data_IF_088760814094
#
_entry.id   IF_088760814094
#
_cell.length_a   1.000
_cell.length_b   1.000
_cell.length_c   1.000
_cell.angle_alpha   90.00
_cell.angle_beta   90.00
_cell.angle_gamma   90.00
#
_symmetry.space_group_name_H-M   'P 1'
#
loop_
_entity.id
_entity.type
_entity.pdbx_description
1 polymer ?
#
# COMPACT_ATOMS: atom_id res chain seq x y z
N UNK A 1 -26.52 5.10 27.58
CA UNK A 1 -27.00 5.75 25.17
C UNK A 1 -25.73 4.94 24.68
N UNK A 2 -25.58 3.85 24.49
CA UNK A 2 -24.32 3.06 23.78
C UNK A 2 -23.95 3.46 22.48
N UNK A 3 -22.80 4.35 22.71
CA UNK A 3 -22.07 4.61 21.19
C UNK A 3 -21.99 3.50 20.57
N UNK A 4 -22.42 3.24 19.64
CA UNK A 4 -22.80 2.03 18.30
C UNK A 4 -21.34 2.41 18.36
N UNK A 5 -19.97 1.52 18.59
CA UNK A 5 -18.91 1.81 17.29
C UNK A 5 -19.06 1.86 15.88
N UNK A 6 -18.89 3.14 14.75
CA UNK A 6 -19.08 3.42 13.80
C UNK A 6 -18.29 2.42 13.04
N UNK A 7 -18.77 1.55 12.77
CA UNK A 7 -17.93 0.15 11.64
C UNK A 7 -16.78 1.01 10.82
N UNK A 8 -15.54 0.82 10.72
CA UNK A 8 -14.99 1.22 10.19
C UNK A 8 -15.45 1.08 8.24
N UNK A 9 -15.43 1.78 7.39
CA UNK A 9 -15.70 1.89 6.34
C UNK A 9 -15.58 0.64 5.25
N UNK A 10 -15.99 0.14 4.37
CA UNK A 10 -15.10 -1.50 3.61
C UNK A 10 -14.68 -2.28 4.33
N UNK A 11 -15.09 -2.43 5.34
CA UNK A 11 -14.40 -3.74 6.13
C UNK A 11 -15.67 -4.84 6.03
N UNK A 12 -14.95 -6.02 6.37
CA UNK A 12 -15.46 -7.52 6.81
C UNK A 12 -15.25 -7.66 7.31
N UNK A 13 -15.55 -8.68 7.90
CA UNK A 13 -15.09 -10.08 8.80
C UNK A 13 -14.09 -10.60 8.41
N UNK A 14 -13.11 -11.02 8.75
CA UNK A 14 -11.72 -11.59 8.38
C UNK A 14 -11.76 -13.15 8.14
N UNK A 15 -11.56 -12.74 6.14
CA UNK A 15 -11.61 -13.86 5.60
C UNK A 15 -11.09 -15.38 6.37
N UNK A 16 -11.83 -16.24 5.98
CA UNK A 16 -10.90 -17.28 6.19
C UNK A 16 -10.01 -17.92 6.03
N UNK A 17 -9.18 -17.73 4.92
CA UNK A 17 -8.08 -18.07 4.22
C UNK A 17 -6.84 -16.67 5.07
N UNK A 18 -7.66 -16.06 5.43
CA UNK A 18 -6.74 -14.71 6.07
C UNK A 18 -6.85 -14.66 7.59
N UNK A 19 -7.37 -15.48 8.44
CA UNK A 19 -7.52 -15.92 9.83
C UNK A 19 -6.37 -16.19 10.56
N UNK A 20 -5.87 -15.59 11.82
CA UNK A 20 -4.60 -15.19 12.48
C UNK A 20 -5.36 -15.41 13.97
N UNK A 21 -4.02 -15.91 14.60
CA UNK A 21 -4.17 -15.87 16.24
C UNK A 21 -4.45 -14.68 16.75
N UNK A 22 -4.89 -13.63 16.97
CA UNK A 22 -5.51 -12.82 17.22
C UNK A 22 -5.17 -11.90 19.07
N UNK A 23 -4.66 -13.60 20.25
CA UNK A 23 -3.86 -13.17 21.27
C UNK A 23 -2.57 -13.29 21.19
N UNK A 24 -1.91 -13.85 20.11
CA UNK A 24 -0.39 -13.62 19.61
C UNK A 24 -0.46 -12.32 19.22
N UNK A 25 -1.14 -12.09 18.38
CA UNK A 25 -0.89 -10.56 18.19
C UNK A 25 -1.08 -9.54 18.98
N UNK A 26 -2.31 -9.51 19.77
CA UNK A 26 -2.12 -8.29 20.47
C UNK A 26 -1.08 -8.32 21.94
N UNK A 27 -0.94 -10.03 22.52
CA UNK A 27 0.56 -9.98 23.71
C UNK A 27 1.36 -9.14 22.55
N UNK A 28 1.38 -9.69 21.26
CA UNK A 28 2.78 -8.93 20.74
C UNK A 28 2.96 -7.60 21.05
N UNK A 29 1.74 -6.81 20.20
CA UNK A 29 1.47 -5.48 20.12
C UNK A 29 1.79 -4.72 21.32
N UNK A 30 1.07 -5.38 22.50
CA UNK A 30 1.10 -4.56 24.02
C UNK A 30 2.79 -4.29 24.47
N UNK A 31 3.98 -5.24 23.97
CA UNK A 31 5.03 -5.27 24.23
C UNK A 31 5.96 -4.47 23.51
N UNK A 32 5.59 -4.00 22.14
CA UNK A 32 6.66 -3.51 20.95
C UNK A 32 5.93 -2.08 20.73
N UNK A 33 4.73 -1.84 21.06
CA UNK A 33 3.75 -0.48 20.24
C UNK A 33 3.61 0.57 21.36
N UNK A 34 3.92 1.11 21.54
CA UNK A 34 4.36 2.06 22.56
C UNK A 34 2.11 2.92 22.32
N UNK A 35 1.65 2.65 23.62
CA UNK A 35 0.31 3.18 23.31
C UNK A 35 -0.68 2.09 23.60
N UNK A 36 -0.32 1.09 22.60
CA UNK A 36 -1.42 0.04 22.37
C UNK A 36 -2.00 -0.52 23.56
N UNK A 37 -1.17 -0.94 24.84
CA UNK A 37 -1.84 -1.12 26.20
C UNK A 37 -2.56 -0.11 26.82
N UNK A 38 -2.65 1.27 26.58
CA UNK A 38 -3.21 2.36 27.42
C UNK A 38 -4.93 2.04 27.80
N UNK A 39 -5.42 1.08 27.25
CA UNK A 39 -7.06 1.02 27.50
C UNK A 39 -6.99 -0.61 28.13
N UNK A 40 -6.22 -1.43 29.19
CA UNK A 40 -6.01 -2.91 28.87
C UNK A 40 -7.34 -3.30 29.14
N UNK A 41 -8.63 -2.86 29.45
CA UNK A 41 -9.88 -3.68 29.49
C UNK A 41 -10.46 -3.75 27.74
N UNK A 42 -9.90 -2.72 27.47
CA UNK A 42 -10.57 -2.91 25.43
C UNK A 42 -10.32 -4.14 24.66
N UNK A 43 -10.95 -4.29 24.22
CA UNK A 43 -11.09 -5.97 23.68
C UNK A 43 -10.28 -5.38 22.34
N UNK A 44 -9.19 -6.31 22.04
CA UNK A 44 -9.10 -6.17 20.14
C UNK A 44 -9.78 -6.51 19.42
N UNK A 45 -10.58 -5.35 18.31
CA UNK A 45 -11.58 -5.88 16.98
C UNK A 45 -10.44 -6.13 15.90
N UNK A 46 -10.81 -6.87 15.16
CA UNK A 46 -10.29 -7.07 13.87
C UNK A 46 -11.08 -7.48 12.62
N UNK A 47 -11.14 -6.36 11.32
CA UNK A 47 -11.91 -6.20 10.34
C UNK A 47 -10.76 -6.17 9.10
N UNK A 48 -11.41 -6.74 8.57
CA UNK A 48 -10.54 -6.80 6.96
C UNK A 48 -11.10 -5.96 6.07
N UNK A 49 -10.31 -5.04 5.07
CA UNK A 49 -10.09 -4.67 4.09
C UNK A 49 -10.60 -5.33 2.61
N UNK A 50 -12.01 -4.62 2.19
CA UNK A 50 -12.36 -5.38 0.85
C UNK A 50 -11.05 -5.13 0.27
N UNK A 51 -10.84 -3.74 -0.08
CA UNK A 51 -9.55 -3.67 -1.18
C UNK A 51 -8.22 -4.25 -0.66
N UNK A 52 -7.16 -4.44 -1.25
CA UNK A 52 -5.86 -4.77 -0.91
C UNK A 52 -5.68 -5.74 -1.39
N UNK A 53 -5.65 -6.55 -2.77
CA UNK A 53 -5.59 -7.64 -3.36
C UNK A 53 -4.64 -8.28 -3.20
N UNK A 54 -3.55 -7.59 -3.06
CA UNK A 54 -2.18 -8.48 -3.42
C UNK A 54 -1.47 -8.81 -1.80
N UNK A 55 -1.97 -7.90 -0.83
CA UNK A 55 -1.34 -8.38 0.38
C UNK A 55 -2.65 -7.95 1.52
N UNK A 56 -3.18 -8.87 2.18
CA UNK A 56 -4.59 -8.72 3.05
C UNK A 56 -3.98 -7.66 4.06
N UNK A 57 -5.45 -6.34 3.96
CA UNK A 57 -5.03 -5.40 4.73
C UNK A 57 -6.20 -5.48 6.09
N UNK A 58 -5.86 -5.29 7.34
CA UNK A 58 -6.88 -5.42 8.29
C UNK A 58 -7.06 -3.73 9.35
N UNK A 59 -7.76 -3.45 9.60
CA UNK A 59 -8.12 -2.97 10.53
C UNK A 59 -8.12 -3.14 11.71
N UNK A 60 -7.40 -2.68 12.79
CA UNK A 60 -7.64 -2.98 14.10
C UNK A 60 -7.96 -2.01 15.32
N UNK A 61 -8.47 -2.44 16.42
CA UNK A 61 -8.98 -1.69 16.84
C UNK A 61 -9.31 -1.61 18.21
N UNK A 62 -8.22 -0.92 19.20
CA UNK A 62 -8.16 -1.33 20.62
C UNK A 62 -8.54 -0.07 21.76
N UNK A 63 -10.30 0.05 22.08
CA UNK A 63 -9.88 1.53 22.79
C UNK A 63 -10.56 2.10 21.66
N UNK A 64 -10.15 3.28 22.18
CA UNK A 64 -9.97 4.62 21.12
C UNK A 64 -8.99 4.73 20.48
N UNK A 65 -7.86 3.83 20.02
CA UNK A 65 -6.85 3.68 19.21
C UNK A 65 -7.02 2.56 18.14
N UNK A 66 -6.96 3.38 16.84
CA UNK A 66 -6.91 2.42 15.68
C UNK A 66 -5.69 2.46 14.56
N UNK A 67 -5.36 1.32 14.12
CA UNK A 67 -4.17 0.88 13.62
C UNK A 67 -4.83 0.08 12.54
N UNK A 68 -3.74 0.05 11.23
CA UNK A 68 -3.95 -0.53 9.77
C UNK A 68 -2.84 -1.67 10.15
N UNK A 69 -2.82 -2.95 10.38
CA UNK A 69 -1.93 -4.15 9.99
C UNK A 69 -2.39 -4.56 8.14
N UNK A 70 -0.93 -4.79 7.77
CA UNK A 70 -0.84 -5.57 6.45
C UNK A 70 0.37 -6.61 6.78
N UNK A 71 0.25 -7.54 5.94
CA UNK A 71 0.51 -9.05 5.63
C UNK A 71 0.75 -9.73 4.41
N UNK A 72 1.98 -10.51 4.33
CA UNK A 72 1.78 -11.00 3.53
C UNK A 72 0.88 -12.26 3.41
N UNK A 73 0.33 -12.75 2.22
CA UNK A 73 -0.56 -14.21 1.95
C UNK A 73 -0.25 -14.91 2.27
N UNK A 74 -1.41 -15.50 2.41
CA UNK A 74 -0.47 -16.84 3.02
C UNK A 74 -0.45 -18.07 2.10
N UNK A 75 0.46 -19.17 2.24
CA UNK A 75 0.71 -20.09 1.14
C UNK A 75 2.30 -20.13 0.54
N UNK A 76 2.64 -21.03 -0.45
CA UNK A 76 3.81 -20.72 -1.16
C UNK A 76 3.37 -19.75 -2.53
N UNK A 77 4.17 -18.38 -1.79
CA UNK A 77 3.99 -17.26 -2.68
C UNK A 77 5.41 -17.74 -4.24
N UNK A 78 5.28 -16.60 -5.27
CA UNK A 78 5.59 -16.77 -6.08
C UNK A 78 7.55 -16.04 -5.89
N UNK A 79 8.65 -16.36 -6.03
CA UNK A 79 9.47 -15.23 -5.76
C UNK A 79 9.82 -13.94 -6.32
N UNK A 80 9.72 -12.95 -4.70
CA UNK A 80 10.15 -11.50 -5.00
C UNK A 80 8.44 -10.88 -5.02
N UNK A 81 7.35 -11.61 -4.83
CA UNK A 81 6.02 -11.26 -4.75
C UNK A 81 5.71 -10.88 -3.25
N UNK A 82 4.72 -10.01 -3.06
CA UNK A 82 4.59 -9.60 -1.63
C UNK A 82 5.75 -9.61 -0.73
N UNK A 83 6.46 -8.25 -1.53
CA UNK A 83 7.87 -7.85 -0.15
C UNK A 83 7.48 -6.86 0.58
N UNK A 84 6.27 -7.17 1.75
CA UNK A 84 6.15 -6.39 2.44
C UNK A 84 7.12 -5.27 3.45
N UNK A 85 8.52 -6.07 3.56
CA UNK A 85 9.54 -5.30 4.15
C UNK A 85 10.02 -4.64 3.18
N UNK A 86 9.65 -4.04 1.83
CA UNK A 86 10.36 -3.23 1.25
C UNK A 86 8.81 -2.13 1.24
N UNK A 87 7.30 -2.45 1.54
CA UNK A 87 5.97 -1.48 1.35
C UNK A 87 6.68 -0.92 2.72
N UNK A 88 6.93 -1.24 3.90
CA UNK A 88 7.43 -1.10 5.04
C UNK A 88 8.97 0.30 5.11
N UNK A 89 9.87 -0.18 4.39
CA UNK A 89 10.82 0.48 4.18
C UNK A 89 10.59 1.57 3.38
N UNK A 90 10.02 1.69 2.07
CA UNK A 90 10.30 3.12 2.21
C UNK A 90 8.85 3.97 2.62
N UNK A 91 8.11 3.51 3.32
CA UNK A 91 7.24 4.07 3.92
C UNK A 91 7.66 4.85 5.10
N UNK A 92 8.53 4.24 5.63
CA UNK A 92 9.46 4.30 7.18
C UNK A 92 10.22 5.88 6.16
N UNK A 93 10.95 5.52 5.32
CA UNK A 93 11.72 6.60 4.90
C UNK A 93 10.82 7.56 4.21
N UNK A 94 10.02 7.86 3.72
CA UNK A 94 9.13 8.89 3.41
C UNK A 94 8.39 9.88 4.13
N UNK A 95 7.78 8.90 5.69
CA UNK A 95 7.99 9.62 6.64
C UNK A 95 8.60 10.44 7.50
N UNK A 96 9.89 9.80 7.45
CA UNK A 96 11.11 10.59 7.88
C UNK A 96 11.37 12.16 6.91
N UNK A 97 11.08 12.29 6.09
CA UNK A 97 11.03 13.18 5.49
C UNK A 97 9.91 14.29 5.15
N UNK A 98 8.87 14.06 6.09
CA UNK A 98 7.31 14.59 6.05
C UNK A 98 6.28 14.44 4.86
N UNK A 99 7.01 13.50 3.92
CA UNK A 99 6.37 13.49 2.97
C UNK A 99 4.86 12.25 3.50
N UNK A 100 3.74 12.78 2.76
CA UNK A 100 2.64 12.27 3.69
C UNK A 100 2.35 11.03 3.23
N UNK A 101 2.61 9.89 4.06
CA UNK A 101 2.38 8.78 3.72
C UNK A 101 2.06 8.02 5.39
N UNK A 102 0.82 7.44 5.86
CA UNK A 102 0.71 6.66 6.75
C UNK A 102 2.10 6.63 7.99
N UNK A 103 1.98 7.09 8.93
CA UNK A 103 2.94 6.44 9.88
C UNK A 103 3.28 5.15 10.01
N UNK A 104 4.71 4.58 9.81
CA UNK A 104 4.76 3.22 9.92
C UNK A 104 5.41 2.78 11.66
N UNK A 105 4.49 2.07 12.26
CA UNK A 105 4.69 2.05 13.79
C UNK A 105 5.79 1.12 14.14
N UNK A 106 5.33 -0.49 12.91
CA UNK A 106 6.17 -1.91 13.98
C UNK A 106 5.72 -2.50 12.61
N UNK A 107 7.27 -3.61 12.57
CA UNK A 107 7.27 -4.40 11.19
C UNK A 107 7.51 -5.46 12.01
N UNK A 108 7.18 -6.89 11.85
CA UNK A 108 7.90 -8.16 12.47
C UNK A 108 8.19 -9.00 10.93
N UNK A 109 8.81 -9.26 11.37
CA UNK A 109 9.51 -10.09 10.03
C UNK A 109 9.26 -12.33 10.96
N UNK A 110 9.18 -12.10 12.40
CA UNK A 110 8.94 -13.20 13.12
C UNK A 110 7.45 -13.37 12.41
N UNK A 111 7.75 -14.75 11.59
CA UNK A 111 6.50 -15.16 10.50
C UNK A 111 5.61 -16.48 12.20
N UNK A 112 6.27 -16.57 12.87
CA UNK A 112 5.38 -17.85 13.88
C UNK A 112 4.16 -17.38 14.55
N UNK A 113 4.61 -15.78 14.86
CA UNK A 113 3.40 -15.33 15.79
C UNK A 113 1.92 -15.11 14.91
N UNK A 114 1.84 -14.58 13.67
CA UNK A 114 0.29 -14.38 13.03
C UNK A 114 0.61 -15.48 11.68
N UNK A 115 1.27 -16.95 11.47
CA UNK A 115 1.35 -17.24 10.15
C UNK A 115 2.06 -16.45 9.33
N UNK A 116 2.11 -15.49 8.97
CA UNK A 116 3.51 -14.67 8.37
C UNK A 116 3.65 -13.09 9.08
N UNK A 117 4.97 -12.85 7.69
CA UNK A 117 5.18 -11.94 8.33
C UNK A 117 4.36 -10.10 8.26
N UNK A 118 4.56 -9.23 9.09
CA UNK A 118 3.71 -8.19 8.82
C UNK A 118 4.27 -6.63 9.21
N UNK A 119 3.20 -5.52 8.82
CA UNK A 119 3.45 -4.54 9.58
C UNK A 119 2.43 -3.63 9.96
N UNK A 120 2.33 -2.93 10.67
CA UNK A 120 1.35 -1.97 11.80
C UNK A 120 1.76 -0.59 11.19
N UNK A 121 0.48 0.59 10.59
CA UNK A 121 0.91 1.71 10.62
C UNK A 121 -0.45 2.47 10.84
N UNK A 122 -0.29 3.74 11.22
CA UNK A 122 -1.44 4.50 11.84
C UNK A 122 -2.53 4.48 10.85
N UNK A 123 -3.85 4.73 11.41
CA UNK A 123 -4.92 4.16 10.74
C UNK A 123 -4.83 6.40 10.33
N UNK A 124 -5.12 6.29 8.67
CA UNK A 124 -5.54 7.68 8.40
C UNK A 124 -7.15 7.66 8.53
N UNK A 125 -7.69 8.67 9.27
CA UNK A 125 -9.20 8.98 8.92
C UNK A 125 -9.11 9.81 7.88
N UNK A 126 -9.54 9.38 6.42
CA UNK A 126 -10.30 10.47 5.15
C UNK A 126 -11.36 10.26 4.36
N UNK A 127 -11.18 10.75 3.02
CA UNK A 127 -12.10 10.13 2.10
C UNK A 127 -11.23 9.63 0.76
N UNK A 128 -11.88 8.64 0.45
CA UNK A 128 -11.53 7.96 -0.47
C UNK A 128 -12.02 7.87 -2.28
N UNK A 129 -11.62 8.46 -2.73
CA UNK A 129 -12.38 8.42 -4.31
C UNK A 129 -12.26 6.86 -5.18
N UNK A 130 -13.29 6.11 -5.10
CA UNK A 130 -13.48 5.45 -6.02
C UNK A 130 -13.60 5.51 -7.31
N UNK A 131 -14.63 6.46 -7.77
CA UNK A 131 -14.98 6.69 -8.56
C UNK A 131 -14.75 7.78 -8.93
N UNK A 132 -13.52 8.07 -10.38
CA UNK A 132 -12.57 8.63 -10.84
C UNK A 132 -13.18 9.79 -10.88
N UNK A 133 -14.64 9.98 -11.59
CA UNK A 133 -15.32 10.93 -11.66
C UNK A 133 -15.42 11.79 -10.81
N UNK A 134 -15.36 11.42 -9.17
CA UNK A 134 -15.47 12.64 -7.86
C UNK A 134 -17.14 13.01 -7.98
N UNK A 135 -18.29 12.02 -8.09
CA UNK A 135 -19.66 12.53 -8.14
C UNK A 135 -19.90 13.28 -6.69
N UNK A 136 -20.85 14.47 -6.56
CA UNK A 136 -21.12 14.91 -5.49
C UNK A 136 -19.99 16.00 -5.16
N UNK A 137 -19.14 16.53 -5.87
CA UNK A 137 -18.24 17.42 -5.21
C UNK A 137 -18.34 18.33 -6.55
N UNK A 138 -17.82 19.99 -6.36
CA UNK A 138 -18.39 20.97 -7.11
C UNK A 138 -16.83 20.54 -8.20
N UNK A 139 -17.39 21.34 -9.28
CA UNK A 139 -16.25 21.15 -10.57
C UNK A 139 -14.85 21.86 -9.98
N UNK A 140 -14.77 23.22 -9.19
CA UNK A 140 -13.44 23.40 -8.55
C UNK A 140 -12.83 22.34 -7.14
N UNK A 141 -13.63 21.49 -6.59
CA UNK A 141 -12.97 20.85 -5.93
C UNK A 141 -12.68 19.41 -6.51
N UNK A 142 -13.24 18.85 -7.39
CA UNK A 142 -12.69 18.04 -8.47
C UNK A 142 -11.49 18.50 -8.92
N UNK A 143 -11.32 19.84 -9.35
CA UNK A 143 -10.29 20.15 -9.86
C UNK A 143 -8.89 20.03 -8.69
N UNK A 144 -9.54 21.06 -7.37
CA UNK A 144 -8.30 20.99 -6.44
C UNK A 144 -7.63 19.55 -6.12
N UNK A 145 -8.83 18.79 -6.06
CA UNK A 145 -8.47 17.20 -6.28
C UNK A 145 -6.94 16.78 -6.84
N UNK A 146 -7.76 16.67 -8.17
CA UNK A 146 -6.66 16.26 -9.21
C UNK A 146 -5.20 17.07 -9.20
N UNK A 147 -5.28 18.31 -9.15
CA UNK A 147 -4.22 18.97 -8.56
C UNK A 147 -3.18 18.74 -7.49
N UNK A 148 -3.80 18.29 -6.75
CA UNK A 148 -2.94 17.86 -4.98
C UNK A 148 -2.36 16.23 -5.47
N UNK A 149 -3.41 16.21 -6.34
CA UNK A 149 -2.49 14.18 -6.72
C UNK A 149 -1.78 14.20 -7.16
N UNK A 150 -1.49 15.76 -8.56
CA UNK A 150 -0.36 15.69 -9.12
C UNK A 150 0.88 16.35 -8.71
N UNK A 151 0.55 17.25 -7.75
CA UNK A 151 1.55 17.97 -6.68
C UNK A 151 1.85 16.83 -5.98
N UNK A 152 1.21 16.10 -5.61
CA UNK A 152 2.15 14.97 -4.21
C UNK A 152 2.92 14.03 -5.64
N UNK A 153 2.28 13.92 -6.57
CA UNK A 153 2.83 12.83 -7.70
C UNK A 153 4.57 13.44 -8.07
N UNK A 154 4.83 14.87 -7.76
CA UNK A 154 5.57 15.26 -8.93
C UNK A 154 6.24 15.74 -7.16
N UNK A 155 6.00 15.80 -6.05
CA UNK A 155 6.96 16.01 -4.64
C UNK A 155 7.57 14.45 -4.73
N UNK A 156 6.89 13.46 -4.77
CA UNK A 156 7.21 11.74 -4.65
C UNK A 156 8.41 12.06 -5.57
N UNK A 157 8.28 12.14 -7.14
CA UNK A 157 9.76 12.03 -7.70
C UNK A 157 10.36 13.38 -7.38
N UNK A 158 10.16 14.22 -7.01
CA UNK A 158 11.26 15.27 -6.64
C UNK A 158 12.38 14.46 -5.50
N UNK A 159 11.78 13.92 -4.54
CA UNK A 159 12.58 13.48 -3.41
C UNK A 159 13.83 12.60 -4.15
N UNK A 160 14.93 12.73 -3.58
CA UNK A 160 16.14 11.96 -3.80
C UNK A 160 16.33 11.23 -3.00
N UNK A 161 17.06 9.82 -3.61
CA UNK A 161 16.84 8.13 -3.04
C UNK A 161 18.11 8.12 -2.48
N UNK A 162 18.76 8.63 -2.12
CA UNK A 162 20.22 8.90 -1.52
C UNK A 162 19.88 9.47 -0.03
N UNK A 163 19.16 10.06 -0.31
CA UNK A 163 18.99 11.20 1.17
C UNK A 163 17.81 10.32 1.73
N UNK A 164 17.08 9.52 1.29
CA UNK A 164 16.44 8.85 1.67
C UNK A 164 16.74 7.39 2.19
N UNK A 165 18.14 7.09 2.23
CA UNK A 165 18.42 6.12 2.33
C UNK A 165 18.01 4.55 1.77
N UNK A 166 17.32 4.71 0.83
CA UNK A 166 17.16 3.79 -0.59
C UNK A 166 18.10 3.28 -1.36
N UNK A 167 19.32 3.48 -1.18
CA UNK A 167 20.51 2.84 -2.04
C UNK A 167 20.22 1.09 -2.23
N UNK A 168 19.78 0.98 -3.38
CA UNK A 168 20.27 -0.54 -3.57
C UNK A 168 18.44 -1.02 -3.46
N UNK A 169 17.49 0.17 -3.29
CA UNK A 169 15.83 -0.29 -3.13
C UNK A 169 15.89 -0.54 -4.67
N UNK A 170 16.24 0.37 -5.41
CA UNK A 170 15.92 0.01 -7.29
C UNK A 170 16.90 -0.91 -7.65
N UNK A 171 17.07 -1.15 -9.22
CA UNK A 171 17.85 -1.22 -10.37
C UNK A 171 18.59 -0.25 -10.65
N UNK A 172 18.24 0.81 -10.78
CA UNK A 172 18.34 2.19 -11.47
C UNK A 172 18.32 2.18 -13.07
N UNK A 173 19.45 2.21 -13.64
CA UNK A 173 18.91 2.38 -15.68
C UNK A 173 18.75 1.38 -16.09
N UNK A 174 18.09 1.30 -17.26
CA UNK A 174 17.43 0.54 -18.29
C UNK A 174 16.01 -0.16 -17.45
N UNK A 175 15.74 0.69 -16.93
CA UNK A 175 14.00 0.80 -16.37
C UNK A 175 12.91 0.31 -17.49
N UNK A 176 12.61 1.00 -18.56
CA UNK A 176 11.76 1.07 -19.62
C UNK A 176 12.06 -0.64 -20.31
N UNK A 177 13.32 -0.62 -20.43
CA UNK A 177 13.75 -2.35 -21.27
C UNK A 177 13.36 -3.65 -20.15
N UNK A 178 13.85 -3.05 -18.73
CA UNK A 178 13.43 -4.46 -17.73
C UNK A 178 12.34 -4.62 -17.50
N UNK A 179 11.51 -3.60 -17.74
CA UNK A 179 9.71 -3.37 -17.55
C UNK A 179 9.27 -4.20 -18.93
N UNK A 180 9.15 -3.62 -19.98
CA UNK A 180 8.40 -4.70 -21.22
C UNK A 180 9.15 -6.24 -21.54
N UNK A 181 10.53 -6.42 -21.08
CA UNK A 181 11.07 -7.48 -21.02
C UNK A 181 10.37 -8.38 -20.19
N UNK A 182 10.13 -7.91 -19.01
CA UNK A 182 9.90 -9.07 -17.63
C UNK A 182 8.20 -9.33 -18.04
N UNK A 183 7.40 -7.85 -18.71
CA UNK A 183 6.13 -7.77 -18.60
C UNK A 183 5.84 -9.14 -19.82
N UNK A 184 6.22 -8.86 -20.78
CA UNK A 184 6.32 -9.70 -22.03
C UNK A 184 6.54 -11.09 -21.61
N UNK A 185 7.53 -11.36 -20.93
CA UNK A 185 7.93 -12.94 -20.33
C UNK A 185 6.48 -13.53 -18.99
N UNK A 186 6.50 -12.69 -18.63
CA UNK A 186 5.10 -13.02 -17.68
C UNK A 186 4.07 -13.05 -18.52
N UNK A 187 3.46 -12.26 -19.97
CA UNK A 187 2.48 -12.34 -20.53
C UNK A 187 2.63 -13.51 -21.33
N UNK A 188 3.69 -14.06 -21.51
CA UNK A 188 4.35 -15.31 -22.62
C UNK A 188 3.60 -17.14 -21.56
N UNK A 189 3.98 -16.85 -20.45
CA UNK A 189 3.99 -17.59 -19.54
C UNK A 189 2.68 -17.72 -18.46
N UNK A 190 1.58 -17.05 -18.73
CA UNK A 190 0.48 -16.96 -18.59
C UNK A 190 -0.26 -17.14 -19.70
N UNK A 191 -0.28 -17.25 -20.99
CA UNK A 191 -1.28 -16.75 -22.15
C UNK A 191 -1.43 -18.43 -22.25
N UNK A 192 -3.07 -18.25 -22.08
CA UNK A 192 -3.95 -19.87 -22.63
C UNK A 192 -4.20 -19.48 -24.15
N UNK A 193 -4.66 -18.45 -24.84
CA UNK A 193 -5.00 -18.19 -26.32
C UNK A 193 -3.93 -17.31 -26.79
N UNK A 194 -3.56 -17.17 -28.50
CA UNK A 194 -3.14 -16.36 -28.45
C UNK A 194 -3.70 -14.85 -28.57
N UNK A 195 -2.90 -13.51 -28.46
CA UNK A 195 -3.38 -12.48 -29.01
C UNK A 195 -2.79 -12.14 -29.79
N UNK A 196 -2.69 -11.39 -30.86
CA UNK A 196 -1.65 -11.14 -31.76
C UNK A 196 -1.04 -9.50 -31.34
N UNK A 197 -2.18 -9.07 -30.85
CA UNK A 197 -1.98 -7.66 -30.51
C UNK A 197 -1.05 -7.49 -29.46
N UNK A 198 -0.84 -8.26 -28.73
CA UNK A 198 -0.13 -8.48 -27.39
C UNK A 198 1.55 -8.84 -27.84
N UNK A 199 1.93 -9.50 -28.82
CA UNK A 199 3.01 -9.70 -29.55
C UNK A 199 3.02 -8.57 -30.29
N UNK A 200 2.77 -7.90 -31.41
CA UNK A 200 2.73 -6.84 -31.94
C UNK A 200 3.24 -5.71 -31.02
N UNK A 201 2.41 -5.19 -29.67
CA UNK A 201 2.89 -4.33 -28.96
C UNK A 201 4.28 -4.27 -27.83
N UNK A 202 4.33 -5.58 -27.64
CA UNK A 202 6.07 -6.20 -26.89
C UNK A 202 7.06 -5.85 -27.78
N UNK A 203 6.75 -6.36 -29.42
CA UNK A 203 8.10 -6.19 -30.31
C UNK A 203 7.74 -4.37 -30.35
N UNK A 204 6.60 -3.70 -30.50
CA UNK A 204 6.97 -2.48 -31.23
C UNK A 204 7.78 -1.54 -29.75
N UNK A 205 7.19 -1.82 -28.45
CA UNK A 205 7.67 -1.43 -27.34
C UNK A 205 9.23 -1.45 -27.23
N UNK A 206 9.77 -3.02 -27.10
CA UNK A 206 10.98 -3.07 -27.33
C UNK A 206 11.85 -2.17 -28.78
N UNK A 207 11.49 -2.19 -29.60
CA UNK A 207 12.13 -1.78 -30.63
C UNK A 207 12.04 0.17 -30.65
N UNK A 208 10.85 0.55 -29.77
CA UNK A 208 10.49 2.22 -29.50
C UNK A 208 11.03 2.42 -27.79
N UNK A 209 12.32 2.05 -27.26
CA UNK A 209 12.40 2.21 -26.08
C UNK A 209 13.21 3.40 -25.91
N UNK A 210 12.97 4.38 -25.20
CA UNK A 210 13.52 5.85 -24.79
C UNK A 210 14.64 5.84 -25.06
N UNK A 211 15.69 6.53 -25.70
CA UNK A 211 17.21 6.40 -25.41
C UNK A 211 18.21 7.37 -24.45
N UNK A 212 17.15 7.74 -23.66
CA UNK A 212 17.72 7.74 -22.20
C UNK A 212 16.79 7.23 -21.01
N UNK A 213 16.98 6.08 -21.08
CA UNK A 213 16.88 5.15 -19.65
C UNK A 213 17.26 5.30 -18.23
N UNK A 214 18.12 6.15 -18.20
CA UNK A 214 18.81 6.50 -16.71
C UNK A 214 19.28 7.37 -15.83
N UNK A 215 17.33 7.70 -15.91
CA UNK A 215 17.05 8.17 -14.61
C UNK A 215 16.60 7.38 -13.61
N UNK A 216 16.65 7.71 -12.58
CA UNK A 216 16.32 7.36 -11.50
C UNK A 216 15.76 8.10 -10.07
N UNK A 217 14.43 7.94 -10.27
CA UNK A 217 13.22 8.61 -9.34
C UNK A 217 12.45 7.10 -8.20
N UNK A 218 12.15 7.66 -7.04
CA UNK A 218 11.37 6.83 -6.76
C UNK A 218 9.96 6.94 -7.41
N UNK A 219 9.53 5.81 -7.91
CA UNK A 219 8.24 5.42 -8.25
C UNK A 219 7.19 4.72 -7.47
N UNK A 220 5.89 5.14 -7.25
CA UNK A 220 4.73 4.48 -6.48
C UNK A 220 4.75 3.36 -7.03
N UNK A 221 4.30 3.78 -8.15
CA UNK A 221 4.01 1.83 -8.75
C UNK A 221 2.23 1.51 -9.44
N UNK A 222 1.55 2.21 -8.00
CA UNK A 222 0.07 1.96 -8.63
C UNK A 222 -0.32 3.49 -8.22
N UNK A 223 0.05 4.53 -8.63
CA UNK A 223 -0.03 5.43 -8.18
C UNK A 223 -2.07 6.31 -8.95
N UNK A 224 -2.96 5.87 -8.24
CA UNK A 224 -4.50 6.54 -8.79
C UNK A 224 -5.21 6.87 -7.22
N UNK A 225 -6.18 7.49 -7.65
CA UNK A 225 -7.31 8.12 -6.67
C UNK A 225 -7.89 7.67 -5.95
N UNK A 226 -7.88 6.31 -6.01
CA UNK A 226 -8.24 5.35 -4.78
C UNK A 226 -7.48 4.61 -3.73
N UNK A 227 -6.12 5.08 -4.33
CA UNK A 227 -5.31 4.77 -3.41
C UNK A 227 -4.61 5.71 -2.70
N UNK A 228 -5.08 7.14 -2.79
CA UNK A 228 -4.79 8.44 -1.67
C UNK A 228 -6.31 8.80 -1.14
N UNK A 229 -5.83 8.61 0.72
CA UNK A 229 -6.49 9.28 2.10
C UNK A 229 -6.50 10.79 1.42
N UNK A 230 -7.64 11.59 1.00
CA UNK A 230 -7.89 12.40 1.54
C UNK A 230 -8.13 13.53 2.46
N UNK A 231 -7.65 14.51 2.88
CA UNK A 231 -8.63 14.81 4.38
C UNK A 231 -10.23 14.91 4.71
N UNK A 232 -10.79 14.76 5.60
CA UNK A 232 -11.71 13.93 5.69
C UNK A 232 -12.89 15.41 5.01
N UNK A 233 -12.70 16.62 5.10
CA UNK A 233 -13.10 17.93 5.35
C UNK A 233 -12.63 19.08 4.45
N UNK A 234 -11.43 18.69 4.33
CA UNK A 234 -10.88 20.21 3.58
C UNK A 234 -10.83 19.73 2.13
N UNK A 235 -10.88 20.79 1.32
CA UNK A 235 -10.58 20.65 0.04
C UNK A 235 -9.06 20.95 -0.17
N UNK A 236 -8.26 20.08 -0.97
CA UNK A 236 -6.85 20.10 -0.90
C UNK A 236 -6.31 21.23 -1.72
#
# INVERSE_FOLDING_TARGET
METRASREPDTVEVLPQHKFDCRSLEAYLKQHLPGFGAEPEAKLTVAQYRSGQSNPTFYLQKGSQAYVLRKKPPGSLLPKAHQIDREFKVQKALFSTGFPVPKPLLYCSDASLIGTEFYVMEHVQGRIFRDFTVPGVSPAERSAIYVAMVETLAQLHSLNIQSLQLEGYGRGAGYCKRQVSTWTKQYQAAAHQDIPAMSQLSDWLMRNLPDNDNEENLIHGDFKLDNIVFHPKEVP
#
